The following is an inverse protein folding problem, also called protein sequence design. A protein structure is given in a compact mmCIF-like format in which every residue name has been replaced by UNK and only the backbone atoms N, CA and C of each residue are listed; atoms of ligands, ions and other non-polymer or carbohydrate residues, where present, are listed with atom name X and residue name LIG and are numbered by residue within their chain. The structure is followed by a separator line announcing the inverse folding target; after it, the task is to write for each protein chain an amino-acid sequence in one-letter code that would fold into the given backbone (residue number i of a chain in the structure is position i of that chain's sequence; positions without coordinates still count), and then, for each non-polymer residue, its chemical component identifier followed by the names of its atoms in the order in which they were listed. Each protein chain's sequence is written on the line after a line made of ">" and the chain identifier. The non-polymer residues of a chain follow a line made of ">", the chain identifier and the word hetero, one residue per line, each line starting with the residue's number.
data_IF_540152438617
#
_entry.id   IF_540152438617
#
_cell.length_a   1.000
_cell.length_b   1.000
_cell.length_c   1.000
_cell.angle_alpha   90.00
_cell.angle_beta   90.00
_cell.angle_gamma   90.00
#
_symmetry.space_group_name_H-M   'P 1'
#
loop_
_entity.id
_entity.type
_entity.pdbx_description
1 polymer ?
#
# COMPACT_ATOMS: atom_id res chain seq x y z
N UNK A 1 -15.56 10.58 -2.22
CA UNK A 1 -14.52 9.91 -1.25
C UNK A 1 -14.15 11.36 -0.22
N UNK A 2 -13.70 11.43 1.21
CA UNK A 2 -12.90 12.09 2.08
C UNK A 2 -11.58 12.42 1.82
N UNK A 3 -11.14 13.34 1.45
CA UNK A 3 -10.03 13.85 1.24
C UNK A 3 -9.30 13.32 2.39
N UNK A 4 -7.75 13.29 2.75
CA UNK A 4 -6.61 12.99 3.97
C UNK A 4 -6.85 13.99 4.41
N UNK A 5 -6.94 13.90 5.64
CA UNK A 5 -6.76 14.99 6.54
C UNK A 5 -5.25 15.39 6.81
N UNK A 6 -5.37 16.77 6.64
CA UNK A 6 -3.93 17.79 6.52
C UNK A 6 -4.01 18.32 7.64
N UNK A 7 -2.45 18.53 8.00
CA UNK A 7 -1.92 19.13 9.27
C UNK A 7 -1.50 21.11 8.53
N UNK A 8 -1.34 21.15 7.19
CA UNK A 8 -1.09 22.49 6.43
C UNK A 8 -2.02 22.40 5.08
N UNK A 9 -2.21 23.35 5.08
CA UNK A 9 -3.49 23.69 3.69
C UNK A 9 -2.90 24.28 2.77
N UNK A 10 -1.97 25.25 2.89
CA UNK A 10 -1.32 25.83 1.27
C UNK A 10 0.13 25.12 0.66
N UNK A 11 0.03 23.83 0.98
CA UNK A 11 1.99 23.95 0.43
C UNK A 11 1.25 22.67 -0.86
N UNK A 12 2.89 22.82 -1.69
CA UNK A 12 2.19 22.05 -2.96
C UNK A 12 3.01 20.77 -2.21
N UNK A 13 2.37 19.54 -3.00
CA UNK A 13 2.69 18.28 -2.99
C UNK A 13 3.78 17.70 -4.01
N UNK A 14 4.78 18.09 -3.66
CA UNK A 14 6.21 17.76 -4.79
C UNK A 14 6.78 16.81 -4.04
N UNK A 15 7.64 16.75 -5.10
CA UNK A 15 9.03 15.73 -4.74
C UNK A 15 9.93 16.62 -3.84
N UNK A 16 10.32 17.21 -3.59
CA UNK A 16 11.19 18.01 -3.44
C UNK A 16 10.69 18.09 -1.70
N UNK A 17 9.20 18.53 -1.25
CA UNK A 17 8.51 18.31 -0.30
C UNK A 17 8.58 17.06 0.65
N UNK A 18 8.90 15.87 -0.21
CA UNK A 18 8.89 14.59 0.51
C UNK A 18 9.55 14.41 1.67
N UNK A 19 9.05 13.53 2.50
CA UNK A 19 9.69 13.24 3.48
C UNK A 19 9.34 11.65 4.30
N UNK A 20 10.07 10.91 4.66
CA UNK A 20 9.08 9.39 4.90
C UNK A 20 9.74 9.58 6.54
N UNK A 21 8.86 8.75 6.98
CA UNK A 21 8.55 8.15 7.94
C UNK A 21 8.72 6.41 8.01
N UNK A 22 9.39 6.24 8.73
CA UNK A 22 9.72 4.32 8.73
C UNK A 22 9.32 3.74 10.09
N UNK A 23 9.27 2.80 10.17
CA UNK A 23 8.65 1.72 11.04
C UNK A 23 8.76 0.38 10.76
N UNK A 24 9.44 -0.36 11.21
CA UNK A 24 9.59 -1.95 11.26
C UNK A 24 9.17 -2.52 12.58
N UNK A 25 8.68 -3.66 12.14
CA UNK A 25 8.40 -4.93 13.52
C UNK A 25 9.42 -5.19 13.78
N UNK A 26 9.81 -5.92 14.65
CA UNK A 26 10.96 -6.87 14.94
C UNK A 26 10.54 -8.19 14.12
N UNK A 27 12.07 -9.00 14.66
CA UNK A 27 12.01 -10.01 13.64
C UNK A 27 10.76 -11.10 14.12
N UNK A 28 11.06 -11.45 15.08
CA UNK A 28 9.81 -12.51 15.74
C UNK A 28 8.29 -12.31 15.26
N UNK A 29 8.54 -10.84 15.30
CA UNK A 29 6.55 -10.15 14.88
C UNK A 29 6.64 -10.38 13.09
N UNK A 30 7.60 -10.16 12.31
CA UNK A 30 7.72 -10.35 11.11
C UNK A 30 7.81 -12.17 10.91
N UNK A 31 8.34 -12.80 11.57
CA UNK A 31 8.45 -14.22 11.26
C UNK A 31 6.92 -14.73 11.30
N UNK A 32 6.45 -14.55 12.45
CA UNK A 32 4.68 -14.63 13.04
C UNK A 32 3.49 -13.96 11.41
N UNK A 33 4.11 -12.81 10.95
CA UNK A 33 3.40 -12.20 10.06
C UNK A 33 3.60 -12.93 8.86
N UNK A 34 4.69 -13.54 8.24
CA UNK A 34 4.72 -14.32 7.14
C UNK A 34 4.72 -15.77 6.95
N UNK A 35 3.94 -15.78 8.40
CA UNK A 35 3.84 -17.94 8.17
C UNK A 35 2.31 -17.65 8.21
N UNK A 36 1.49 -18.15 6.75
CA UNK A 36 0.30 -18.16 6.71
C UNK A 36 -0.32 -19.53 7.36
N UNK A 37 0.24 -20.31 7.81
CA UNK A 37 -0.59 -21.65 8.51
C UNK A 37 -1.15 -21.70 9.63
N UNK A 38 -0.44 -19.78 10.70
CA UNK A 38 -0.37 -19.73 11.96
C UNK A 38 -1.66 -18.59 12.13
N UNK A 39 -2.28 -18.47 11.27
CA UNK A 39 -3.73 -17.48 11.52
C UNK A 39 -5.19 -18.27 11.54
N UNK A 40 -6.11 -18.68 12.28
CA UNK A 40 -7.30 -19.06 12.43
C UNK A 40 -7.83 -18.97 11.48
N UNK A 41 -7.89 -17.99 10.64
CA UNK A 41 -8.85 -17.91 9.53
C UNK A 41 -7.89 -18.13 7.93
N UNK A 42 -6.82 -18.32 8.29
CA UNK A 42 -6.53 -18.88 6.67
C UNK A 42 -6.08 -17.64 6.02
N UNK A 43 -5.77 -16.09 6.55
CA UNK A 43 -5.76 -15.41 5.68
C UNK A 43 -4.60 -15.10 5.05
N UNK A 44 -4.21 -13.72 4.28
CA UNK A 44 -3.25 -13.17 3.70
C UNK A 44 -2.55 -12.34 4.57
N UNK A 45 -0.91 -12.37 4.25
CA UNK A 45 -0.35 -11.03 4.61
C UNK A 45 -0.66 -9.93 4.58
N UNK A 46 -1.31 -9.42 2.75
CA UNK A 46 -1.79 -8.70 2.74
C UNK A 46 -3.31 -8.42 3.14
N UNK A 47 -3.85 -9.12 2.91
CA UNK A 47 -5.18 -8.66 4.09
C UNK A 47 -5.18 -8.50 5.26
N UNK A 48 -3.84 -8.88 6.01
CA UNK A 48 -3.78 -8.41 7.54
C UNK A 48 -3.10 -6.85 7.78
N UNK A 49 -2.27 -6.61 6.64
CA UNK A 49 -1.49 -4.98 6.38
C UNK A 49 -2.29 -4.24 5.88
N UNK A 50 -3.95 -4.74 5.14
CA UNK A 50 -4.63 -4.15 4.81
C UNK A 50 -5.59 -3.48 5.98
N UNK A 51 -5.92 -4.61 6.66
CA UNK A 51 -6.68 -4.17 8.07
C UNK A 51 -5.94 -3.76 9.13
N UNK A 52 -4.71 -3.76 9.24
CA UNK A 52 -3.97 -2.82 10.25
C UNK A 52 -4.04 -1.53 9.67
N UNK A 53 -3.35 -1.44 8.32
CA UNK A 53 -3.70 0.40 7.76
C UNK A 53 -5.21 0.77 8.36
N UNK A 54 -6.27 0.28 7.73
CA UNK A 54 -7.21 0.64 8.04
C UNK A 54 -8.09 0.62 9.48
N UNK A 55 -7.94 0.35 10.26
CA UNK A 55 -7.99 0.42 11.63
C UNK A 55 -7.16 1.71 12.09
N UNK A 56 -6.21 1.72 11.72
CA UNK A 56 -4.99 2.76 12.30
C UNK A 56 -5.12 3.92 11.33
N UNK A 57 -6.09 3.99 10.02
CA UNK A 57 -6.41 5.44 9.58
C UNK A 57 -7.76 5.27 10.07
N UNK A 58 -8.55 4.85 10.16
CA UNK A 58 -9.86 5.32 11.45
C UNK A 58 -9.35 5.97 12.54
N UNK A 59 -8.66 5.38 13.53
CA UNK A 59 -8.26 5.99 14.77
C UNK A 59 -7.97 7.54 14.71
N UNK A 60 -6.69 7.53 13.01
CA UNK A 60 -5.91 8.63 12.99
C UNK A 60 -6.70 9.80 12.37
N UNK A 61 -8.06 9.40 11.72
CA UNK A 61 -8.55 10.26 10.46
C UNK A 61 -9.86 10.80 11.13
N UNK A 62 -10.29 9.77 12.51
CA UNK A 62 -12.06 9.92 12.53
C UNK A 62 -12.75 9.31 11.18
N UNK A 63 -12.14 9.20 10.31
CA UNK A 63 -13.05 8.42 8.93
C UNK A 63 -14.02 7.36 9.05
N UNK A 64 -15.15 6.97 8.36
CA UNK A 64 -15.88 5.64 8.73
C UNK A 64 -15.58 4.49 7.70
N UNK A 65 -14.35 5.28 6.54
CA UNK A 65 -13.32 4.53 5.49
C UNK A 65 -12.78 5.39 5.36
N UNK A 66 -11.31 4.71 4.43
CA UNK A 66 -10.34 5.20 3.93
C UNK A 66 -10.58 4.00 2.12
N UNK A 67 -9.56 5.42 0.83
CA UNK A 67 -9.44 4.95 0.13
C UNK A 67 -8.22 4.62 -0.74
N UNK A 68 -7.84 3.57 -1.20
CA UNK A 68 -7.04 3.37 -1.22
C UNK A 68 -6.50 3.15 -3.36
N UNK A 69 -5.16 3.70 -2.98
CA UNK A 69 -4.91 3.14 -4.95
C UNK A 69 -4.09 1.98 -4.67
N UNK A 70 -4.30 0.95 -4.69
CA UNK A 70 -3.97 -0.71 -4.90
C UNK A 70 -2.95 -0.89 -5.90
N UNK A 71 -1.60 -1.08 -5.76
CA UNK A 71 -0.39 -1.69 -6.76
C UNK A 71 -0.37 -2.72 -6.59
N UNK A 72 -0.29 -3.38 -8.40
CA UNK A 72 -0.07 -4.56 -8.23
C UNK A 72 1.27 -5.24 -9.55
N UNK A 73 1.78 -6.03 -9.20
CA UNK A 73 2.96 -6.05 -10.05
C UNK A 73 2.40 -6.51 -11.97
N UNK A 74 0.73 -7.11 -11.97
CA UNK A 74 0.43 -7.47 -13.00
C UNK A 74 0.50 -7.79 -14.21
N UNK A 75 1.09 -9.36 -12.97
CA UNK A 75 1.93 -10.81 -14.19
C UNK A 75 0.55 -11.71 -13.86
N UNK A 76 -0.25 -11.66 -13.60
CA UNK A 76 -1.65 -12.79 -12.91
C UNK A 76 -2.36 -12.74 -14.23
N UNK A 77 -2.66 -11.38 -15.54
CA UNK A 77 -3.51 -11.71 -16.53
C UNK A 77 -4.55 -11.36 -16.40
N UNK A 78 -5.33 -11.23 -17.61
CA UNK A 78 -6.71 -11.84 -17.95
C UNK A 78 -7.30 -13.17 -18.05
N UNK A 79 -6.30 -14.22 -18.06
CA UNK A 79 -6.45 -15.31 -18.63
C UNK A 79 -6.76 -15.82 -20.00
N UNK A 80 -5.68 -14.78 -20.78
CA UNK A 80 -6.16 -14.38 -21.94
C UNK A 80 -4.25 -15.06 -23.13
N UNK A 81 -3.68 -14.86 -22.50
CA UNK A 81 -2.17 -15.66 -23.12
C UNK A 81 -1.19 -14.96 -22.47
N UNK A 82 0.24 -15.80 -22.53
CA UNK A 82 1.39 -15.79 -22.45
C UNK A 82 1.57 -15.89 -20.51
N UNK A 83 3.34 -16.48 -20.57
CA UNK A 83 3.83 -16.07 -19.02
C UNK A 83 4.08 -15.11 -19.00
N UNK A 84 3.96 -14.36 -18.22
CA UNK A 84 5.02 -13.30 -18.21
C UNK A 84 5.81 -13.15 -16.95
N UNK A 85 6.26 -14.35 -16.44
CA UNK A 85 6.91 -14.47 -15.46
C UNK A 85 8.04 -13.64 -15.32
N UNK A 86 8.77 -13.95 -16.86
CA UNK A 86 10.52 -13.51 -17.00
C UNK A 86 10.51 -11.88 -17.52
N UNK A 87 9.20 -11.53 -18.10
CA UNK A 87 9.02 -10.47 -19.53
C UNK A 87 9.22 -9.45 -18.43
N UNK A 88 10.26 -8.45 -18.77
CA UNK A 88 11.01 -7.22 -18.67
C UNK A 88 10.05 -6.20 -19.43
N UNK A 89 9.61 -5.07 -18.55
CA UNK A 89 8.50 -3.96 -18.64
C UNK A 89 7.78 -3.47 -17.47
N UNK A 90 7.05 -2.31 -18.02
CA UNK A 90 5.98 -1.25 -16.56
C UNK A 90 4.94 -2.03 -17.07
N UNK A 91 4.44 -3.83 -16.09
CA UNK A 91 3.54 -4.34 -16.39
C UNK A 91 2.62 -4.04 -14.91
N UNK A 92 3.29 -2.94 -14.21
CA UNK A 92 2.48 -2.62 -12.71
C UNK A 92 0.88 -2.10 -12.95
N UNK A 93 0.17 -2.50 -12.47
CA UNK A 93 -1.62 -1.83 -12.46
C UNK A 93 -1.63 -1.68 -10.98
N UNK A 94 -2.67 -0.75 -11.21
CA UNK A 94 -3.40 -0.45 -10.02
C UNK A 94 -4.92 0.31 -10.18
N UNK A 95 -5.49 0.04 -9.28
CA UNK A 95 -7.11 0.35 -8.85
C UNK A 95 -7.07 0.90 -7.65
N UNK A 96 -8.71 1.68 -7.53
CA UNK A 96 -9.25 1.80 -6.11
C UNK A 96 -9.92 0.71 -5.65
N UNK A 97 -9.53 0.83 -4.01
CA UNK A 97 -10.18 -0.31 -2.97
C UNK A 97 -11.06 0.85 -1.97
N UNK A 98 -11.77 0.65 -1.81
CA UNK A 98 -12.48 1.45 -0.57
C UNK A 98 -12.50 0.31 0.54
N UNK A 99 -11.99 0.74 1.92
CA UNK A 99 -11.83 -0.12 2.86
C UNK A 99 -12.96 0.39 4.05
N UNK A 100 -13.85 0.20 4.63
CA UNK A 100 -13.93 0.01 6.39
C UNK A 100 -12.96 0.62 7.00
N UNK A 101 -12.95 1.72 7.86
CA UNK A 101 -12.06 1.84 9.31
C UNK A 101 -12.57 1.02 10.21
N UNK A 102 -13.78 0.52 10.60
CA UNK A 102 -14.18 0.00 11.90
C UNK A 102 -14.91 -1.54 11.56
N UNK A 103 -14.88 -2.45 12.69
CA UNK A 103 -15.62 -3.52 12.46
C UNK A 103 -17.20 -3.17 12.21
N UNK A 104 -17.97 -4.15 11.83
CA UNK A 104 -19.91 -3.96 11.85
C UNK A 104 -19.91 -4.97 13.25
N UNK A 105 -20.81 -4.57 13.43
CA UNK A 105 -21.59 -5.07 14.63
C UNK A 105 -21.62 -6.99 14.14
N UNK A 106 -21.12 -7.74 15.08
CA UNK A 106 -20.85 -9.38 14.66
C UNK A 106 -19.65 -10.09 13.84
N UNK A 107 -18.99 -9.00 12.82
CA UNK A 107 -17.85 -9.07 12.37
C UNK A 107 -16.57 -8.33 12.43
N UNK A 108 -15.57 -9.13 12.27
CA UNK A 108 -14.13 -8.80 12.56
C UNK A 108 -14.21 -7.58 11.26
N UNK A 109 -13.22 -6.46 11.39
CA UNK A 109 -12.69 -5.58 10.04
C UNK A 109 -12.09 -6.19 9.29
N UNK A 110 -11.13 -7.64 9.66
CA UNK A 110 -10.42 -8.57 8.25
C UNK A 110 -11.50 -8.86 7.61
N UNK A 111 -12.60 -9.57 8.03
CA UNK A 111 -13.49 -10.31 7.18
C UNK A 111 -14.10 -9.46 6.61
N UNK A 112 -14.52 -8.09 6.83
CA UNK A 112 -14.76 -6.81 5.81
C UNK A 112 -14.02 -6.45 4.58
N UNK A 113 -12.56 -6.31 5.02
CA UNK A 113 -11.21 -6.41 4.44
C UNK A 113 -11.47 -7.00 3.03
N UNK A 114 -11.34 -8.41 3.57
CA UNK A 114 -11.57 -9.83 2.84
C UNK A 114 -12.64 -9.68 1.96
N UNK A 115 -13.74 -9.55 2.43
CA UNK A 115 -15.33 -9.16 1.85
C UNK A 115 -14.82 -8.14 0.50
N UNK A 116 -14.26 -6.87 0.45
CA UNK A 116 -14.17 -5.71 -0.54
C UNK A 116 -13.09 -6.63 -1.04
N UNK A 117 -11.84 -6.91 -0.89
CA UNK A 117 -11.15 -7.43 -1.87
C UNK A 117 -11.47 -8.90 -2.90
N UNK A 118 -12.54 -9.34 -2.13
CA UNK A 118 -12.79 -10.66 -2.59
C UNK A 118 -13.91 -10.07 -3.95
N UNK A 119 -14.45 -8.86 -3.88
CA UNK A 119 -15.33 -8.43 -4.49
C UNK A 119 -14.65 -7.65 -5.84
N UNK A 120 -13.40 -7.86 -5.08
CA UNK A 120 -12.58 -6.55 -6.73
C UNK A 120 -12.68 -7.87 -7.99
N UNK A 121 -13.09 -7.64 -9.10
CA UNK A 121 -13.38 -8.30 -10.49
C UNK A 121 -11.63 -8.41 -10.77
N UNK A 122 -11.56 -9.55 -10.96
CA UNK A 122 -9.78 -9.85 -11.49
C UNK A 122 -9.15 -9.42 -10.98
N UNK A 123 -8.87 -8.99 -9.63
CA UNK A 123 -7.63 -8.24 -8.72
C UNK A 123 -7.40 -6.72 -9.21
N UNK A 124 -8.48 -5.87 -9.92
CA UNK A 124 -8.27 -4.80 -10.39
C UNK A 124 -8.13 -4.64 -12.06
N UNK A 125 -7.24 -5.61 -12.52
CA UNK A 125 -7.07 -5.88 -13.90
C UNK A 125 -7.83 -4.60 -14.64
N UNK A 126 -9.31 -4.51 -14.83
CA UNK A 126 -10.13 -3.82 -15.55
C UNK A 126 -9.92 -2.40 -15.60
N UNK A 127 -9.54 -1.66 -14.48
CA UNK A 127 -9.91 -0.67 -13.85
C UNK A 127 -8.70 0.07 -15.01
N UNK A 128 -7.53 -0.25 -15.22
CA UNK A 128 -6.78 0.20 -15.34
C UNK A 128 -7.20 0.48 -17.62
N UNK A 129 -7.55 -0.62 -18.21
CA UNK A 129 -7.87 -0.77 -19.12
C UNK A 129 -9.29 -0.08 -19.65
N UNK A 130 -10.51 0.08 -18.78
CA UNK A 130 -11.86 1.06 -19.07
C UNK A 130 -11.13 2.46 -18.75
N UNK A 131 -10.77 2.87 -17.70
CA UNK A 131 -9.60 4.35 -17.92
C UNK A 131 -9.25 4.82 -18.52
N UNK A 132 -8.52 3.87 -19.71
CA UNK A 132 -7.49 4.52 -20.24
C UNK A 132 -7.42 3.84 -22.12
N UNK A 133 -8.16 2.74 -22.03
CA UNK A 133 -8.22 2.01 -23.47
C UNK A 133 -9.66 2.19 -23.77
N UNK A 134 -11.07 2.17 -22.90
CA UNK A 134 -12.32 2.33 -23.30
C UNK A 134 -12.63 2.88 -24.41
N UNK A 135 -14.20 2.46 -25.13
CA UNK A 135 -14.63 3.22 -26.01
C UNK A 135 -15.41 4.59 -25.64
N UNK A 136 -15.52 5.63 -25.90
CA UNK A 136 -16.42 6.21 -25.28
C UNK A 136 -17.75 6.12 -25.44
N UNK A 137 -18.79 6.65 -24.40
CA UNK A 137 -18.73 7.11 -23.41
C UNK A 137 -17.77 6.73 -22.67
N UNK A 138 -17.74 5.35 -22.37
CA UNK A 138 -17.24 4.80 -21.38
C UNK A 138 -15.67 5.30 -20.59
N UNK A 139 -14.69 5.36 -21.26
CA UNK A 139 -13.61 6.22 -21.14
C UNK A 139 -13.47 7.47 -20.40
N UNK A 140 -14.43 8.47 -21.19
CA UNK A 140 -14.78 9.54 -20.36
C UNK A 140 -15.31 9.68 -18.57
N UNK A 141 -16.67 8.44 -18.46
CA UNK A 141 -17.08 8.28 -17.53
C UNK A 141 -16.30 8.32 -16.52
N UNK A 142 -15.12 7.02 -16.92
CA UNK A 142 -14.00 6.12 -15.84
C UNK A 142 -13.16 7.55 -15.34
N UNK A 143 -12.54 7.97 -16.26
CA UNK A 143 -11.59 9.08 -16.16
C UNK A 143 -12.14 10.46 -15.30
N UNK A 144 -13.50 10.42 -14.96
CA UNK A 144 -14.48 11.71 -14.16
C UNK A 144 -14.47 10.71 -12.50
N UNK A 145 -13.84 9.50 -12.82
CA UNK A 145 -13.96 8.94 -11.52
C UNK A 145 -12.82 9.48 -10.32
N UNK A 146 -13.22 9.77 -9.09
CA UNK A 146 -11.78 10.32 -7.73
C UNK A 146 -10.79 9.45 -8.23
N UNK A 147 -9.73 9.93 -8.11
CA UNK A 147 -8.40 8.85 -7.19
C UNK A 147 -8.02 8.95 -5.77
N UNK A 148 -7.91 7.76 -5.85
CA UNK A 148 -7.37 7.83 -4.09
C UNK A 148 -5.98 8.74 -3.72
N UNK A 149 -6.35 9.44 -3.06
CA UNK A 149 -4.98 10.33 -1.98
C UNK A 149 -3.80 9.42 -1.56
N UNK A 150 -4.31 8.01 -1.34
CA UNK A 150 -3.06 6.98 -0.59
C UNK A 150 -2.90 6.27 -1.84
N UNK A 151 -1.69 5.63 -2.16
CA UNK A 151 -1.08 4.52 -2.52
C UNK A 151 -0.58 3.45 -1.68
N UNK A 152 -0.86 2.43 -2.15
CA UNK A 152 -0.81 1.25 -0.43
C UNK A 152 0.18 0.19 -1.83
N UNK A 153 1.28 -0.05 -1.57
CA UNK A 153 2.20 -1.13 -2.31
C UNK A 153 3.29 -2.32 -1.63
N UNK A 154 2.70 -3.01 -1.62
CA UNK A 154 3.34 -4.42 -0.44
C UNK A 154 4.28 -5.10 -1.46
N UNK A 155 5.37 -5.42 -1.18
CA UNK A 155 6.35 -5.79 -2.37
C UNK A 155 6.83 -6.95 -1.88
N UNK A 156 6.72 -7.63 -0.93
CA UNK A 156 7.39 -8.77 -0.62
C UNK A 156 8.56 -8.64 0.13
N UNK A 157 9.47 -9.47 -0.05
CA UNK A 157 10.88 -9.44 0.22
C UNK A 157 11.80 -8.84 -0.37
N UNK A 158 12.68 -7.75 0.06
CA UNK A 158 13.73 -6.92 -0.80
C UNK A 158 15.00 -7.82 -1.05
N UNK A 159 15.35 -9.10 0.48
CA UNK A 159 16.62 -9.48 0.26
C UNK A 159 16.62 -10.42 -0.76
N UNK A 160 15.78 -10.85 -1.70
CA UNK A 160 15.63 -12.16 -2.36
C UNK A 160 17.05 -12.11 -3.17
N UNK A 161 17.39 -11.19 -3.50
CA UNK A 161 18.96 -11.10 -4.44
C UNK A 161 20.22 -10.93 -3.62
N UNK A 162 19.98 -11.98 -2.51
CA UNK A 162 21.22 -11.00 -2.09
C UNK A 162 22.40 -12.21 -2.72
N UNK A 163 23.59 -11.63 -3.44
CA UNK A 163 24.61 -12.55 -4.45
C UNK A 163 25.50 -13.21 -3.87
N UNK A 164 25.86 -14.01 -4.39
CA UNK A 164 27.05 -14.72 -4.03
C UNK A 164 28.25 -14.53 -3.33
N UNK A 165 29.43 -14.83 -2.36
CA UNK A 165 30.38 -13.94 -2.20
C UNK A 165 31.33 -14.18 -3.70
N UNK A 166 31.62 -12.64 -3.68
CA UNK A 166 32.54 -12.68 -5.26
C UNK A 166 31.92 -12.08 -6.28
N UNK A 167 30.17 -11.84 -5.94
CA UNK A 167 29.32 -11.20 -7.37
C UNK A 167 28.98 -9.64 -6.35
N UNK A 168 28.46 -8.41 -7.73
CA UNK A 168 27.87 -7.17 -7.36
C UNK A 168 26.85 -7.56 -6.18
N UNK A 169 27.56 -6.72 -5.14
CA UNK A 169 26.70 -6.17 -3.82
C UNK A 169 26.11 -5.03 -4.55
N UNK A 170 24.70 -4.47 -3.43
CA UNK A 170 23.81 -3.32 -3.37
C UNK A 170 24.66 -2.23 -2.86
N UNK A 171 25.13 -0.77 -3.51
CA UNK A 171 25.62 0.18 -3.07
C UNK A 171 25.05 0.57 -1.66
N UNK A 172 25.85 1.08 -0.58
CA UNK A 172 25.12 1.61 0.22
C UNK A 172 24.58 3.06 -0.18
N UNK A 173 24.97 3.38 -0.83
CA UNK A 173 24.77 4.90 -1.02
C UNK A 173 23.00 4.56 -1.72
N UNK A 174 22.28 5.69 -0.77
CA UNK A 174 20.73 5.75 -1.45
C UNK A 174 20.87 6.87 -3.41
N UNK A 175 20.11 6.16 -3.89
CA UNK A 175 19.61 7.15 -5.07
C UNK A 175 18.72 8.28 -4.58
N UNK A 176 18.89 9.39 -4.06
CA UNK A 176 17.80 10.06 -3.96
C UNK A 176 16.89 10.65 -5.20
N UNK A 177 17.50 11.28 -5.79
CA UNK A 177 17.13 12.25 -6.80
C UNK A 177 16.23 11.37 -8.38
N UNK A 178 15.69 10.59 -7.91
CA UNK A 178 14.87 9.84 -9.06
C UNK A 178 13.73 11.04 -9.77
N UNK A 179 13.40 11.96 -9.53
CA UNK A 179 12.25 13.00 -9.74
C UNK A 179 13.56 13.67 -9.19
N UNK A 180 12.32 15.01 -10.63
CA UNK A 180 12.56 16.54 -10.82
C UNK A 180 11.89 16.92 -9.03
N UNK A 181 12.64 17.99 -8.43
CA UNK A 181 12.14 18.22 -7.21
C UNK A 181 10.40 19.01 -7.36
N UNK A 182 10.26 19.73 -8.45
CA UNK A 182 8.91 19.99 -8.75
C UNK A 182 7.88 19.47 -9.34
N UNK A 183 8.25 18.28 -9.43
CA UNK A 183 7.32 17.04 -10.05
C UNK A 183 6.22 16.97 -8.68
N UNK A 184 5.11 16.54 -9.54
CA UNK A 184 4.23 16.01 -8.11
C UNK A 184 4.06 14.80 -7.59
N UNK A 185 3.25 14.73 -6.24
CA UNK A 185 4.04 13.32 -6.39
C UNK A 185 2.61 12.40 -6.09
N UNK A 186 1.50 13.18 -7.15
CA UNK A 186 0.51 12.51 -7.22
C UNK A 186 -0.19 11.54 -6.42
N UNK A 187 -0.12 11.70 -5.41
CA UNK A 187 -0.77 10.57 -3.83
C UNK A 187 -0.18 11.22 -2.81
N UNK A 188 -1.11 11.90 -1.94
CA UNK A 188 -0.96 12.57 -0.62
C UNK A 188 -0.09 11.84 0.48
N UNK A 189 -0.02 10.42 0.48
CA UNK A 189 0.41 9.63 1.34
C UNK A 189 0.83 8.33 0.83
N UNK A 190 2.39 7.98 0.71
CA UNK A 190 2.39 6.44 -0.05
C UNK A 190 2.89 5.49 0.91
N UNK A 191 2.26 4.49 0.85
CA UNK A 191 2.45 3.06 1.70
C UNK A 191 3.55 2.37 1.01
N UNK A 192 4.63 2.09 1.44
CA UNK A 192 5.10 1.40 0.85
C UNK A 192 5.77 0.38 1.85
N UNK A 193 5.59 -1.17 1.72
CA UNK A 193 5.53 -1.92 2.62
C UNK A 193 6.84 -3.49 2.32
N UNK A 194 7.37 -3.69 2.64
CA UNK A 194 8.08 -5.34 2.43
C UNK A 194 9.42 -5.65 3.42
N UNK A 195 9.85 -6.26 3.37
CA UNK A 195 10.76 -7.46 4.30
C UNK A 195 11.70 -7.33 3.56
N UNK A 196 12.80 -6.70 4.78
CA UNK A 196 14.29 -6.13 4.67
C UNK A 196 14.69 -6.58 5.85
N UNK A 197 16.15 -7.65 5.48
CA UNK A 197 17.03 -8.28 6.61
C UNK A 197 15.94 -8.78 7.78
N UNK A 198 14.96 -9.81 7.33
CA UNK A 198 14.12 -10.52 8.13
C UNK A 198 12.75 -9.54 9.06
N UNK A 199 13.08 -8.18 8.73
CA UNK A 199 11.88 -7.16 9.50
C UNK A 199 11.16 -6.71 8.42
N UNK A 200 9.86 -6.69 8.81
CA UNK A 200 8.72 -5.90 7.89
C UNK A 200 8.69 -4.57 8.03
N UNK A 201 9.28 -3.56 7.51
CA UNK A 201 9.13 -2.31 7.24
C UNK A 201 8.23 -1.80 6.43
N UNK A 202 7.83 -0.62 6.87
CA UNK A 202 6.83 0.37 6.34
C UNK A 202 7.48 1.74 6.42
N UNK A 203 7.77 2.32 4.81
CA UNK A 203 8.06 3.48 5.00
C UNK A 203 6.62 4.19 4.08
N UNK A 204 6.35 5.09 5.43
CA UNK A 204 5.49 6.09 4.78
C UNK A 204 5.49 7.25 4.57
N UNK A 205 5.17 7.45 2.68
CA UNK A 205 5.91 9.41 2.59
C UNK A 205 4.83 9.85 2.39
N UNK A 206 4.74 10.66 2.49
CA UNK A 206 4.13 12.50 2.82
C UNK A 206 5.00 13.47 2.35
N UNK A 207 3.80 14.70 2.36
CA UNK A 207 4.71 15.94 1.82
C UNK A 207 4.43 16.94 2.85
N UNK A 208 6.03 17.56 3.20
CA UNK A 208 5.96 17.76 4.57
C UNK A 208 5.25 19.41 4.61
N UNK A 209 4.41 19.54 3.68
CA UNK A 209 4.21 20.73 3.26
C UNK A 209 2.32 20.83 3.50
N UNK A 210 2.07 19.57 3.79
CA UNK A 210 0.37 18.79 3.91
C UNK A 210 0.60 18.25 5.58
N UNK A 211 1.73 18.03 5.51
CA UNK A 211 1.81 16.80 7.25
C UNK A 211 2.52 17.18 7.72
N UNK A 212 2.78 17.57 9.51
CA UNK A 212 3.87 17.24 10.50
C UNK A 212 4.24 16.06 10.63
N UNK A 213 5.74 15.69 10.68
CA UNK A 213 6.18 14.76 10.69
C UNK A 213 5.62 13.77 11.84
N UNK A 214 4.96 14.69 13.08
CA UNK A 214 4.33 14.00 14.11
C UNK A 214 2.77 13.54 13.73
N UNK A 215 2.66 13.77 13.17
CA UNK A 215 1.04 13.45 12.70
C UNK A 215 1.17 12.52 11.89
N UNK A 216 2.03 12.47 10.84
CA UNK A 216 2.16 11.30 9.69
C UNK A 216 2.97 9.75 10.75
N UNK A 217 3.59 10.26 11.94
CA UNK A 217 4.21 9.50 12.83
C UNK A 217 3.29 8.57 13.72
N UNK A 218 2.44 9.26 14.21
CA UNK A 218 1.25 8.58 14.90
C UNK A 218 0.59 7.79 13.57
N UNK A 219 0.09 7.86 12.86
CA UNK A 219 -0.51 6.98 11.92
C UNK A 219 0.78 5.69 11.96
N UNK A 220 1.90 5.86 11.25
CA UNK A 220 2.88 4.92 11.37
C UNK A 220 2.65 3.87 12.14
N UNK A 221 2.64 4.47 13.60
CA UNK A 221 3.02 3.79 14.75
C UNK A 221 1.23 3.51 15.25
N UNK A 222 0.41 4.06 14.92
CA UNK A 222 -0.87 3.18 14.84
C UNK A 222 -1.16 1.78 14.23
N UNK A 223 -0.22 1.72 12.86
CA UNK A 223 -0.37 0.71 12.09
C UNK A 223 0.36 -0.59 12.49
N UNK A 224 1.38 0.03 13.18
CA UNK A 224 2.33 -0.99 13.63
C UNK A 224 2.07 -1.46 14.53
N UNK A 225 0.66 -0.65 15.46
CA UNK A 225 0.39 -1.40 16.76
C UNK A 225 -0.97 -2.38 16.35
N UNK A 226 -1.71 -2.26 15.43
CA UNK A 226 -3.22 -2.45 14.93
C UNK A 226 -2.38 -3.91 14.30
N UNK A 227 -1.15 -3.86 13.41
CA UNK A 227 -0.73 -5.02 12.72
C UNK A 227 -0.18 -6.26 13.63
N UNK A 228 0.50 -5.78 15.14
CA UNK A 228 0.85 -6.79 15.60
C UNK A 228 -0.01 -7.03 16.50
N UNK A 229 -1.22 -6.82 16.53
CA UNK A 229 -2.39 -7.37 17.25
C UNK A 229 -3.50 -8.58 16.83
N UNK A 230 -2.96 -7.96 15.45
CA UNK A 230 -3.51 -9.00 14.81
C UNK A 230 -2.86 -10.65 14.50
N UNK A 231 -1.42 -10.84 14.76
CA UNK A 231 -0.71 -11.48 15.14
C UNK A 231 -1.41 -12.70 16.10
N UNK A 232 -1.01 -14.13 15.83
CA UNK A 232 -1.08 -14.92 16.44
C UNK A 232 -0.24 -14.91 17.31
N UNK A 233 -0.60 -15.47 19.17
CA UNK A 233 0.27 -15.28 20.09
C UNK A 233 1.23 -16.01 20.10
N UNK A 234 2.91 -15.52 21.03
CA UNK A 234 4.00 -16.20 20.70
C UNK A 234 3.60 -17.95 21.57
#
# INVERSE_FOLDING_TARGET
>A
MAPVPRDLTAGRNTAGTARTVERALDAAATTRLLEPHSWADGATTQELLLTAFAAAYGDWSGAPTTALRMLHHGRHGLGTGGDLRSTLGWLSIDYPLVLPTAAAPGQTLLARVRDRLAATPRHGYGYGILRHLAAEPLRRRMRSLPTPEINFNYLGREDVAVPRPGQWRPAEERITDRFSPQEDRGSVLQLRIFVRRGRLVLELQYSESLHRSRTVASLADGFARQLTALLPPR
#
